data_IF_551833512504
#
_entry.id   IF_551833512504
#
_cell.length_a   1.000
_cell.length_b   1.000
_cell.length_c   1.000
_cell.angle_alpha   90.00
_cell.angle_beta   90.00
_cell.angle_gamma   90.00
#
_symmetry.space_group_name_H-M   'P 1'
#
loop_
_entity.id
_entity.type
_entity.pdbx_description
1 polymer ?
#
# COMPACT_ATOMS: atom_id res chain seq x y z
N UNK A 1 17.70 1.79 7.11
CA UNK A 1 16.56 2.63 7.45
C UNK A 1 15.46 1.73 7.26
N UNK A 2 14.40 1.75 7.84
CA UNK A 2 13.38 0.55 6.86
C UNK A 2 12.19 1.85 6.38
N UNK A 3 11.33 1.03 5.53
CA UNK A 3 10.46 1.55 4.60
C UNK A 3 9.18 0.79 4.80
N UNK A 4 8.17 1.27 5.28
CA UNK A 4 7.07 0.34 6.00
C UNK A 4 5.75 0.64 4.98
N UNK A 5 5.26 -0.36 3.67
CA UNK A 5 3.78 0.08 3.59
C UNK A 5 3.01 -0.60 4.45
N UNK A 6 1.66 0.04 4.10
CA UNK A 6 0.70 -0.34 4.91
C UNK A 6 -0.43 0.05 4.43
N UNK A 7 -1.40 -1.15 3.85
CA UNK A 7 -2.08 -1.23 3.13
C UNK A 7 -3.69 -1.59 4.58
N UNK A 8 -4.10 -0.04 4.98
CA UNK A 8 -4.52 -0.40 5.58
C UNK A 8 -6.05 -0.36 5.42
N UNK A 9 -6.93 -1.31 5.70
CA UNK A 9 -8.60 -1.60 5.57
C UNK A 9 -8.83 -0.18 6.08
N UNK A 10 -10.37 0.15 5.35
CA UNK A 10 -11.19 0.85 5.94
C UNK A 10 -11.93 0.34 7.36
N UNK A 11 -11.90 -0.74 7.68
CA UNK A 11 -12.48 -1.49 8.98
C UNK A 11 -11.95 -2.68 9.41
N UNK A 12 -11.96 -2.67 10.86
CA UNK A 12 -11.39 -3.52 11.45
C UNK A 12 -11.99 -5.24 11.22
N UNK A 13 -13.08 -5.30 10.58
CA UNK A 13 -13.35 -6.44 10.55
C UNK A 13 -12.78 -6.98 9.14
N UNK A 14 -11.90 -5.94 8.58
CA UNK A 14 -10.85 -6.53 7.60
C UNK A 14 -9.35 -6.82 7.80
N UNK A 15 -8.79 -7.70 7.31
CA UNK A 15 -7.59 -7.58 7.53
C UNK A 15 -6.90 -6.43 6.54
N UNK A 16 -5.72 -5.31 7.75
CA UNK A 16 -4.67 -4.95 6.98
C UNK A 16 -3.68 -5.53 6.48
N UNK A 17 -2.54 -4.97 6.10
CA UNK A 17 -1.30 -5.31 5.17
C UNK A 17 -0.29 -4.37 5.98
N UNK A 18 0.70 -5.13 5.96
CA UNK A 18 2.22 -4.54 6.48
C UNK A 18 3.40 -5.14 5.37
N UNK A 19 3.98 -4.43 4.55
CA UNK A 19 5.51 -5.36 4.40
C UNK A 19 6.49 -4.16 4.92
N UNK A 20 7.87 -4.52 5.31
CA UNK A 20 9.02 -3.60 5.78
C UNK A 20 9.87 -3.86 4.77
N UNK A 21 10.68 -3.03 4.53
CA UNK A 21 11.98 -3.34 3.51
C UNK A 21 12.91 -2.65 4.35
N UNK A 22 13.72 -2.94 4.59
CA UNK A 22 15.36 -2.96 4.95
C UNK A 22 15.97 -2.08 3.62
N UNK A 23 16.79 -0.95 4.14
CA UNK A 23 17.47 -0.54 2.66
C UNK A 23 18.31 0.93 3.27
N UNK A 24 19.17 1.07 1.92
CA UNK A 24 19.82 2.36 2.18
C UNK A 24 19.88 2.86 0.77
N UNK A 25 20.80 3.61 0.25
CA UNK A 25 20.57 4.67 -0.83
C UNK A 25 20.54 3.85 -2.09
N UNK A 26 21.28 2.77 -2.42
CA UNK A 26 21.54 1.99 -3.57
C UNK A 26 20.31 0.63 -3.72
N UNK A 27 20.03 0.19 -2.63
CA UNK A 27 19.39 -1.13 -2.17
C UNK A 27 18.45 -1.21 -0.96
N UNK A 28 17.67 -1.83 -1.31
CA UNK A 28 16.45 -2.60 -0.58
C UNK A 28 16.23 -3.61 -0.44
N UNK A 29 15.77 -4.52 0.53
CA UNK A 29 15.73 -5.97 0.90
C UNK A 29 13.96 -5.96 1.85
N UNK A 30 12.36 -6.87 0.82
CA UNK A 30 11.61 -7.22 1.90
C UNK A 30 12.45 -7.96 3.17
N UNK A 31 12.28 -7.55 4.17
CA UNK A 31 12.24 -8.39 5.42
C UNK A 31 11.65 -8.53 6.01
N UNK A 32 9.95 -8.40 6.17
CA UNK A 32 8.89 -8.58 7.26
C UNK A 32 7.98 -8.48 6.41
N UNK A 33 6.73 -8.97 6.62
CA UNK A 33 5.50 -9.78 5.98
C UNK A 33 4.46 -9.87 6.46
N UNK A 34 3.23 -9.36 6.98
CA UNK A 34 1.98 -9.26 7.32
C UNK A 34 0.63 -8.97 6.99
N UNK A 35 -0.34 -9.89 6.48
CA UNK A 35 -1.24 -9.47 5.65
C UNK A 35 -2.64 -9.73 6.42
N UNK A 36 -2.40 -10.07 7.54
CA UNK A 36 -3.71 -10.44 8.21
C UNK A 36 -3.76 -10.00 9.92
N UNK A 37 -3.41 -8.18 9.94
CA UNK A 37 -3.75 -8.06 10.69
C UNK A 37 -4.72 -6.85 10.76
N UNK A 38 -5.56 -6.80 12.07
CA UNK A 38 -7.39 -6.31 11.67
C UNK A 38 -7.07 -4.49 12.34
N UNK A 39 -6.40 -4.61 13.59
CA UNK A 39 -6.55 -3.67 14.44
C UNK A 39 -5.32 -2.45 14.39
N UNK A 40 -5.47 -1.13 14.59
CA UNK A 40 -4.79 -0.07 14.23
C UNK A 40 -3.47 -0.48 15.67
N UNK A 41 -3.78 -0.88 16.51
CA UNK A 41 -3.19 -0.77 17.71
C UNK A 41 -1.65 -2.26 17.37
N UNK A 42 -2.59 -3.09 16.90
CA UNK A 42 -1.38 -4.50 15.90
C UNK A 42 -0.79 -4.04 15.23
N UNK A 43 -1.51 -3.20 14.17
CA UNK A 43 -0.37 -3.26 12.99
C UNK A 43 0.72 -2.03 13.34
N UNK A 44 0.33 -0.84 14.42
CA UNK A 44 1.42 -0.06 15.19
C UNK A 44 2.42 -0.61 15.98
N UNK A 45 2.14 -1.99 16.57
CA UNK A 45 2.99 -2.86 17.60
C UNK A 45 3.69 -4.13 16.88
N UNK A 46 3.53 -3.96 16.18
CA UNK A 46 3.74 -5.47 14.97
C UNK A 46 5.41 -4.42 13.99
N UNK A 47 4.87 -3.45 14.01
CA UNK A 47 5.68 -2.56 12.57
C UNK A 47 7.02 -1.90 14.17
N UNK A 48 6.67 -1.56 14.99
CA UNK A 48 7.46 -1.16 16.35
C UNK A 48 8.24 -2.42 16.68
N UNK A 49 8.05 -3.80 17.02
CA UNK A 49 8.46 -4.84 16.93
C UNK A 49 9.74 -4.87 16.16
N UNK A 50 9.22 -5.29 14.75
CA UNK A 50 10.44 -5.56 13.84
C UNK A 50 10.96 -4.68 13.41
N UNK A 51 11.29 -2.47 13.12
CA UNK A 51 12.09 -1.75 13.21
C UNK A 51 12.61 -1.62 14.33
N UNK A 52 12.34 -1.96 15.81
CA UNK A 52 13.09 -1.21 16.91
C UNK A 52 13.45 0.01 16.82
N UNK A 53 14.44 0.92 17.36
CA UNK A 53 14.73 2.13 17.38
C UNK A 53 15.24 2.58 16.25
N UNK A 54 15.02 2.47 15.04
CA UNK A 54 15.55 2.45 13.75
C UNK A 54 14.45 3.53 13.02
N UNK A 55 15.35 4.05 11.98
CA UNK A 55 14.48 4.91 11.33
C UNK A 55 13.68 4.50 10.19
N UNK A 56 12.45 5.53 10.32
CA UNK A 56 11.61 4.88 9.12
C UNK A 56 10.74 5.28 8.33
N UNK A 57 10.68 5.02 7.12
CA UNK A 57 9.58 6.07 5.96
C UNK A 57 8.30 5.27 6.44
N UNK A 58 6.90 5.56 6.87
CA UNK A 58 5.76 4.61 6.67
C UNK A 58 5.17 5.64 5.53
N UNK A 59 4.78 4.37 4.88
CA UNK A 59 3.62 5.00 3.40
C UNK A 59 2.07 3.86 3.88
N UNK A 60 1.03 4.70 4.02
CA UNK A 60 0.00 4.35 4.43
C UNK A 60 -1.09 4.43 2.98
N UNK A 61 -1.53 3.33 2.28
CA UNK A 61 -2.69 3.31 1.51
C UNK A 61 -3.88 3.39 2.57
N UNK A 62 -4.27 4.57 2.70
CA UNK A 62 -5.53 5.29 3.33
C UNK A 62 -5.53 6.64 3.68
N UNK A 63 -6.76 7.54 3.27
CA UNK A 63 -6.73 8.87 4.15
C UNK A 63 -6.68 9.25 5.32
N UNK A 64 -5.05 9.55 5.48
CA UNK A 64 -5.11 10.38 6.46
C UNK A 64 -5.31 11.61 7.34
N UNK A 65 -5.90 12.09 5.98
CA UNK A 65 -6.32 13.49 6.81
C UNK A 65 -8.10 13.43 6.39
N UNK A 66 -8.76 13.98 6.59
CA UNK A 66 -10.36 13.84 6.10
C UNK A 66 -10.96 14.73 6.90
N UNK A 67 -11.36 16.69 5.86
CA UNK A 67 -11.97 17.20 6.67
C UNK A 67 -13.34 18.04 6.32
N UNK A 68 -13.54 17.13 5.50
CA UNK A 68 -14.90 17.45 4.87
C UNK A 68 -15.62 16.30 5.16
N UNK A 69 -17.24 16.87 5.50
CA UNK A 69 -18.35 15.81 6.07
C UNK A 69 -18.89 15.17 4.94
N UNK A 70 -19.20 15.56 3.50
CA UNK A 70 -19.26 15.27 2.32
C UNK A 70 -18.12 15.15 1.35
N UNK A 71 -18.82 14.80 -0.06
CA UNK A 71 -18.29 15.21 -1.25
C UNK A 71 -16.52 14.50 -1.40
N UNK A 72 -16.06 14.98 -1.71
CA UNK A 72 -14.14 14.85 -2.52
C UNK A 72 -13.52 15.26 -1.83
N UNK A 73 -12.51 14.44 -1.66
CA UNK A 73 -11.31 15.89 -0.30
C UNK A 73 -10.13 16.00 -1.62
N UNK A 74 -9.88 17.50 -1.39
CA UNK A 74 -9.01 18.30 -2.49
C UNK A 74 -7.47 17.29 -2.77
N UNK A 75 -7.08 16.28 -2.07
CA UNK A 75 -6.12 15.43 -2.44
C UNK A 75 -6.30 14.26 -3.51
N UNK A 76 -7.66 13.87 -2.89
CA UNK A 76 -8.39 13.08 -4.12
C UNK A 76 -8.67 13.48 -5.54
N UNK A 77 -9.25 14.69 -5.66
CA UNK A 77 -9.71 14.71 -6.20
C UNK A 77 -8.53 15.77 -7.56
N UNK A 78 -7.25 16.13 -6.73
CA UNK A 78 -5.76 16.32 -7.77
C UNK A 78 -5.45 15.07 -8.20
N UNK A 79 -5.25 13.65 -7.24
CA UNK A 79 -4.89 12.91 -7.58
C UNK A 79 -5.76 12.14 -8.94
N UNK A 80 -7.13 12.03 -9.08
CA UNK A 80 -8.10 11.66 -9.83
C UNK A 80 -7.72 12.38 -11.22
N UNK A 81 -7.45 13.61 -11.24
CA UNK A 81 -7.31 14.71 -12.37
C UNK A 81 -6.00 14.40 -12.85
N UNK A 82 -5.19 13.86 -12.51
CA UNK A 82 -3.90 13.84 -12.82
C UNK A 82 -4.08 12.19 -13.49
N UNK A 83 -4.24 11.30 -12.67
CA UNK A 83 -3.87 9.60 -13.46
C UNK A 83 -5.89 9.12 -13.38
N UNK A 84 -6.56 9.53 -13.88
CA UNK A 84 -7.77 9.41 -14.17
C UNK A 84 -7.49 8.46 -16.05
N UNK A 85 -6.13 9.23 -16.58
CA UNK A 85 -5.93 8.71 -18.44
C UNK A 85 -5.61 7.20 -18.20
N UNK A 86 -4.91 7.34 -17.14
CA UNK A 86 -4.37 6.08 -16.94
C UNK A 86 -5.01 4.73 -15.96
N UNK A 87 -6.61 5.20 -16.17
CA UNK A 87 -7.59 4.57 -15.17
C UNK A 87 -6.89 4.48 -13.62
N UNK A 88 -6.21 5.15 -12.94
CA UNK A 88 -5.41 5.18 -11.58
C UNK A 88 -6.99 6.38 -10.67
N UNK A 89 -8.41 6.57 -11.51
CA UNK A 89 -8.73 7.70 -10.44
C UNK A 89 -8.84 6.78 -8.83
N UNK A 90 -8.99 7.87 -8.04
CA UNK A 90 -9.04 7.55 -6.01
C UNK A 90 -10.80 7.48 -6.03
N UNK A 91 -10.85 6.38 -5.06
CA UNK A 91 -12.37 6.26 -4.45
C UNK A 91 -12.18 7.87 -3.57
N UNK A 92 -13.64 8.44 -3.49
CA UNK A 92 -13.71 9.56 -2.76
C UNK A 92 -13.68 9.34 -1.12
N UNK A 93 -12.73 9.56 -0.42
CA UNK A 93 -13.18 9.38 1.13
C UNK A 93 -13.62 10.92 1.74
N UNK A 94 -14.88 10.60 2.60
CA UNK A 94 -15.02 11.93 3.66
C UNK A 94 -15.72 11.19 4.63
N UNK A 95 -15.90 11.77 5.86
CA UNK A 95 -16.17 11.43 7.46
C UNK A 95 -17.45 10.52 7.11
N UNK A 96 -18.40 10.75 6.29
CA UNK A 96 -19.93 10.10 6.23
C UNK A 96 -19.72 8.78 5.33
N UNK A 97 -18.90 8.59 4.14
CA UNK A 97 -18.62 7.69 3.37
C UNK A 97 -17.51 6.76 4.57
N UNK A 98 -16.43 7.20 5.17
CA UNK A 98 -15.62 6.38 6.18
C UNK A 98 -16.27 5.47 7.35
N UNK A 99 -17.49 6.70 8.21
CA UNK A 99 -18.82 6.53 8.80
C UNK A 99 -18.85 5.05 9.04
N UNK A 100 -19.73 4.63 7.84
CA UNK A 100 -20.20 3.79 7.43
C UNK A 100 -19.37 1.88 7.61
N UNK A 101 -18.02 2.47 7.81
CA UNK A 101 -16.78 1.16 7.67
C UNK A 101 -15.89 1.26 9.17
N UNK A 102 -16.48 2.20 10.50
CA UNK A 102 -15.93 2.05 12.13
C UNK A 102 -15.30 3.20 12.08
N UNK A 103 -15.45 4.68 10.81
CA UNK A 103 -14.83 5.42 11.02
C UNK A 103 -13.17 6.26 10.90
N UNK A 104 -12.58 6.93 11.49
CA UNK A 104 -11.52 7.58 11.09
C UNK A 104 -10.38 6.54 11.44
N UNK A 105 -10.10 5.20 10.47
CA UNK A 105 -8.72 4.25 11.09
C UNK A 105 -7.34 5.33 10.58
N UNK A 106 -7.57 6.05 9.76
CA UNK A 106 -6.09 6.55 9.10
C UNK A 106 -5.81 7.86 9.95
N UNK A 107 -6.69 8.44 10.21
CA UNK A 107 -5.70 9.47 11.20
C UNK A 107 -5.82 8.80 12.65
N UNK A 108 -6.40 8.08 13.20
CA UNK A 108 -6.62 6.96 14.28
C UNK A 108 -4.98 6.25 14.27
N UNK A 109 -4.65 5.94 13.38
CA UNK A 109 -2.99 4.93 12.89
C UNK A 109 -1.98 5.98 13.10
N UNK A 110 -1.98 7.10 12.51
CA UNK A 110 -1.26 8.28 12.54
C UNK A 110 -0.88 8.69 13.89
N UNK A 111 -1.96 8.83 14.94
CA UNK A 111 -1.91 9.64 16.04
C UNK A 111 -0.85 8.48 16.88
N UNK A 112 -1.29 7.08 16.34
CA UNK A 112 -0.36 6.30 17.30
C UNK A 112 1.05 5.94 16.77
N UNK A 113 1.09 6.28 15.76
CA UNK A 113 2.57 6.49 14.83
C UNK A 113 3.38 7.93 15.67
N UNK A 114 2.55 8.72 15.86
CA UNK A 114 2.99 9.88 16.19
C UNK A 114 3.42 9.70 17.57
N UNK A 115 2.72 9.43 18.35
CA UNK A 115 3.08 8.97 20.00
C UNK A 115 4.57 7.84 20.30
N UNK A 116 4.58 7.58 18.88
CA UNK A 116 6.56 6.94 18.83
C UNK A 116 7.18 7.98 18.20
N UNK A 117 7.28 9.05 18.04
CA UNK A 117 7.79 9.91 17.62
C UNK A 117 8.17 9.88 15.87
N UNK A 118 7.05 10.01 15.06
CA UNK A 118 6.52 9.98 13.39
C UNK A 118 6.06 11.07 13.32
N UNK A 119 6.35 11.39 12.15
CA UNK A 119 5.56 12.93 12.07
C UNK A 119 4.90 12.56 10.33
N UNK A 120 3.86 13.12 10.54
CA UNK A 120 3.30 13.56 8.79
C UNK A 120 4.56 14.56 8.12
N UNK A 121 4.65 13.97 7.34
CA UNK A 121 5.88 14.45 6.00
C UNK A 121 5.37 14.65 4.50
N UNK A 122 4.48 15.74 4.34
CA UNK A 122 4.21 15.71 2.90
C UNK A 122 4.82 16.15 2.04
N UNK A 123 6.37 16.34 2.18
CA UNK A 123 7.51 16.60 1.13
C UNK A 123 8.73 15.91 2.15
N UNK A 124 8.77 14.92 1.20
CA UNK A 124 10.00 13.88 1.14
C UNK A 124 11.47 14.94 0.70
N UNK A 125 12.61 14.86 0.99
CA UNK A 125 13.79 15.40 0.68
C UNK A 125 14.36 13.95 0.63
N UNK A 126 15.22 13.36 -0.59
CA UNK A 126 15.68 12.05 -0.91
C UNK A 126 17.01 12.02 -0.38
N UNK A 127 17.24 10.74 0.22
CA UNK A 127 18.49 9.90 0.74
C UNK A 127 18.49 10.89 2.41
N UNK A 128 17.28 11.17 3.18
CA UNK A 128 17.81 11.64 4.27
C UNK A 128 17.40 10.54 5.17
N UNK A 129 17.22 10.32 6.31
CA UNK A 129 17.08 9.71 7.55
C UNK A 129 15.94 10.31 8.33
N UNK A 130 14.38 9.67 7.82
CA UNK A 130 13.41 10.54 8.56
C UNK A 130 12.16 9.13 9.14
N UNK A 131 12.18 9.82 10.37
CA UNK A 131 10.61 9.38 11.11
C UNK A 131 9.66 9.92 11.06
N UNK A 132 9.10 9.56 9.73
CA UNK A 132 8.20 9.68 8.77
C UNK A 132 6.41 9.07 8.38
N UNK A 133 5.48 9.83 8.20
CA UNK A 133 4.36 9.46 7.91
C UNK A 133 3.75 9.83 6.84
N UNK A 134 3.54 9.10 5.19
CA UNK A 134 2.99 9.84 4.29
C UNK A 134 1.50 8.97 3.79
N UNK A 135 0.19 9.67 3.62
CA UNK A 135 -0.42 8.64 2.59
C UNK A 135 0.06 8.31 1.34
N UNK A 136 -0.18 7.14 1.30
CA UNK A 136 -0.05 6.78 -0.86
C UNK A 136 -1.14 6.62 -1.21
N UNK A 137 -0.98 6.40 -2.45
CA UNK A 137 -2.28 5.75 -3.66
C UNK A 137 -1.48 4.77 -4.65
N UNK A 138 -1.57 3.56 -4.38
CA UNK A 138 -0.87 2.93 -5.20
C UNK A 138 -1.13 2.10 -6.39
N UNK A 139 -2.38 2.19 -6.97
CA UNK A 139 -2.45 2.84 -8.24
C UNK A 139 -1.76 3.83 -9.21
N UNK A 140 -1.72 5.13 -8.53
CA UNK A 140 -0.88 6.15 -9.48
C UNK A 140 1.00 5.94 -8.91
N UNK A 141 1.18 5.27 -8.06
CA UNK A 141 2.46 4.84 -7.66
C UNK A 141 3.15 3.80 -8.70
N UNK A 142 2.14 2.57 -8.87
CA UNK A 142 2.62 1.47 -9.70
C UNK A 142 2.60 2.14 -11.19
N UNK A 143 1.52 2.97 -11.39
CA UNK A 143 1.48 3.38 -12.92
C UNK A 143 3.04 4.40 -13.22
N UNK A 144 3.71 5.34 -11.99
CA UNK A 144 4.55 5.88 -12.14
C UNK A 144 5.79 5.05 -12.05
N UNK A 145 6.00 4.28 -11.25
CA UNK A 145 7.16 3.68 -11.04
C UNK A 145 7.36 2.48 -12.45
N UNK A 146 6.35 2.01 -12.57
CA UNK A 146 6.72 1.10 -13.80
C UNK A 146 6.04 1.60 -15.53
N UNK A 147 6.15 3.36 -15.55
CA UNK A 147 5.80 3.59 -16.91
C UNK A 147 4.99 3.35 -17.68
N UNK A 148 3.36 2.98 -16.50
CA UNK A 148 2.33 2.37 -17.79
C UNK A 148 1.05 3.30 -18.11
N UNK A 149 0.82 2.96 -19.56
CA UNK A 149 -0.27 3.59 -19.81
C UNK A 149 -1.42 3.50 -19.44
N UNK A 150 -2.12 2.60 -18.63
CA UNK A 150 -3.00 1.92 -17.80
C UNK A 150 -2.55 1.61 -16.21
N UNK A 151 -3.19 1.41 -15.43
CA UNK A 151 -3.38 0.34 -13.92
C UNK A 151 -3.76 -1.10 -15.02
N UNK A 152 -2.71 -2.23 -14.26
CA UNK A 152 -2.84 -3.22 -14.21
C UNK A 152 -4.03 -4.26 -13.84
N UNK A 153 -4.80 -4.90 -14.24
CA UNK A 153 -6.44 -4.84 -13.83
C UNK A 153 -6.75 -6.39 -13.07
N UNK A 154 -6.01 -6.62 -12.22
CA UNK A 154 -5.84 -8.17 -11.80
C UNK A 154 -7.09 -8.15 -10.49
N UNK A 155 -7.20 -6.87 -9.84
CA UNK A 155 -8.50 -7.23 -8.80
C UNK A 155 -9.97 -7.41 -9.37
N UNK A 156 -10.68 -7.93 -8.64
CA UNK A 156 -12.10 -8.37 -8.92
C UNK A 156 -12.50 -7.09 -9.03
N UNK A 157 -13.82 -7.47 -10.63
CA UNK A 157 -14.33 -6.59 -11.20
C UNK A 157 -15.39 -7.37 -11.96
N UNK A 158 -16.73 -6.79 -11.66
CA UNK A 158 -17.47 -7.20 -12.97
C UNK A 158 -16.80 -7.07 -14.52
N UNK A 159 -16.91 -8.07 -14.55
CA UNK A 159 -16.73 -8.10 -17.12
C UNK A 159 -14.99 -8.76 -16.77
N UNK A 160 -14.41 -8.91 -15.82
CA UNK A 160 -12.79 -9.58 -15.81
C UNK A 160 -12.84 -11.47 -15.24
N UNK A 161 -12.64 -12.27 -16.26
CA UNK A 161 -12.73 -13.26 -16.18
C UNK A 161 -11.84 -13.63 -15.20
N UNK A 162 -11.42 -15.08 -14.40
CA UNK A 162 -10.05 -15.38 -13.68
C UNK A 162 -8.99 -15.53 -14.60
N UNK A 163 -9.10 -16.18 -15.67
CA UNK A 163 -7.92 -16.55 -16.76
C UNK A 163 -7.19 -14.78 -17.64
N UNK A 164 -8.10 -13.44 -17.33
CA UNK A 164 -7.58 -12.68 -17.45
C UNK A 164 -6.66 -11.53 -16.28
N UNK A 165 -7.45 -12.18 -14.67
CA UNK A 165 -7.00 -11.54 -13.64
C UNK A 165 -5.60 -12.25 -13.89
N UNK A 166 -5.27 -13.42 -13.96
CA UNK A 166 -4.53 -14.49 -13.54
C UNK A 166 -2.90 -13.83 -15.11
N UNK A 167 -3.52 -13.54 -15.95
CA UNK A 167 -2.63 -12.71 -16.75
C UNK A 167 -2.04 -11.06 -16.22
N UNK A 168 -2.96 -10.46 -15.82
CA UNK A 168 -3.01 -9.27 -14.81
C UNK A 168 -1.96 -9.33 -13.75
N UNK A 169 -1.89 -10.66 -13.14
CA UNK A 169 -1.30 -10.90 -12.41
C UNK A 169 0.09 -11.53 -12.45
N UNK A 170 0.34 -12.11 -13.46
CA UNK A 170 1.69 -12.22 -14.13
C UNK A 170 2.33 -10.90 -14.68
N UNK A 171 1.61 -10.50 -15.02
CA UNK A 171 2.23 -9.04 -15.46
C UNK A 171 2.96 -8.43 -14.42
N UNK A 172 2.10 -7.54 -13.05
CA UNK A 172 2.41 -7.19 -11.91
C UNK A 172 3.60 -7.82 -11.30
N UNK A 173 3.67 -9.24 -10.97
CA UNK A 173 4.69 -9.97 -10.61
C UNK A 173 5.91 -9.61 -11.62
N UNK A 174 5.55 -9.56 -12.99
CA UNK A 174 6.90 -9.19 -13.79
C UNK A 174 8.03 -8.43 -13.55
N UNK A 175 6.79 -7.20 -13.40
CA UNK A 175 7.63 -5.88 -13.15
C UNK A 175 8.09 -6.02 -11.30
N UNK A 176 7.40 -6.50 -10.56
CA UNK A 176 7.76 -6.43 -9.05
C UNK A 176 9.53 -7.55 -9.13
N UNK A 177 9.27 -8.69 -9.77
CA UNK A 177 10.78 -9.36 -9.72
C UNK A 177 11.79 -8.48 -10.74
N UNK A 178 11.65 -7.33 -11.41
CA UNK A 178 12.27 -6.55 -11.65
C UNK A 178 12.80 -5.18 -11.37
N UNK A 179 12.35 -4.90 -10.15
CA UNK A 179 12.64 -4.25 -8.89
C UNK A 179 14.05 -4.56 -8.56
N UNK A 180 14.50 -5.58 -8.80
CA UNK A 180 15.75 -6.15 -8.40
C UNK A 180 17.04 -5.38 -9.52
N UNK A 181 16.59 -5.21 -11.00
CA UNK A 181 17.53 -4.42 -11.55
C UNK A 181 17.19 -2.84 -11.50
N UNK A 182 16.40 -2.12 -10.80
CA UNK A 182 16.21 -1.04 -11.11
C UNK A 182 16.98 -0.13 -9.70
N UNK A 183 16.97 0.94 -9.68
CA UNK A 183 18.08 2.21 -8.84
C UNK A 183 17.08 2.82 -8.33
N UNK A 184 17.17 2.68 -6.79
CA UNK A 184 17.63 1.72 -5.63
C UNK A 184 16.77 0.39 -5.93
N UNK A 185 17.70 -0.78 -6.02
CA UNK A 185 17.19 -2.12 -6.40
C UNK A 185 16.36 -2.78 -5.49
N UNK A 186 15.53 -3.31 -5.51
CA UNK A 186 14.62 -3.87 -4.69
C UNK A 186 14.57 -5.53 -4.47
N UNK A 187 14.97 -6.14 -3.43
CA UNK A 187 14.89 -7.60 -3.34
C UNK A 187 14.07 -8.40 -3.12
N UNK A 188 13.36 -8.64 -3.39
CA UNK A 188 12.13 -9.82 -2.96
C UNK A 188 12.15 -10.70 -2.30
N UNK A 189 12.20 -11.85 -1.30
CA UNK A 189 12.26 -13.27 -2.10
C UNK A 189 11.37 -13.79 -2.51
N UNK A 190 11.80 -14.59 -3.32
CA UNK A 190 11.57 -15.60 -4.64
C UNK A 190 10.12 -16.39 -3.94
N UNK A 191 10.43 -16.80 -2.32
CA UNK A 191 9.31 -17.78 -2.03
C UNK A 191 8.25 -16.84 -2.07
N UNK A 192 8.25 -15.96 -1.98
CA UNK A 192 7.10 -15.00 -1.62
C UNK A 192 6.10 -14.49 -3.33
N UNK A 193 6.86 -14.50 -4.51
CA UNK A 193 6.62 -14.40 -5.71
C UNK A 193 6.53 -15.41 -6.48
N UNK A 194 6.75 -16.67 -6.37
CA UNK A 194 6.96 -17.76 -7.17
C UNK A 194 5.94 -18.84 -6.87
N UNK A 195 4.96 -18.33 -6.02
CA UNK A 195 3.57 -19.09 -5.94
C UNK A 195 2.55 -19.31 -7.45
N UNK A 196 2.36 -20.65 -7.80
CA UNK A 196 1.31 -20.36 -8.88
C UNK A 196 -0.06 -19.77 -8.49
N UNK A 197 -0.30 -19.35 -9.54
CA UNK A 197 -2.28 -18.43 -10.02
C UNK A 197 -2.71 -19.04 -10.67
N UNK A 198 -2.38 -19.58 -11.40
CA UNK A 198 -3.29 -20.20 -12.39
C UNK A 198 -3.98 -21.65 -11.72
N UNK A 199 -5.05 -21.61 -11.82
CA UNK A 199 -6.26 -22.23 -11.12
C UNK A 199 -6.66 -21.78 -10.08
N UNK A 200 -6.41 -20.39 -9.19
CA UNK A 200 -6.87 -20.42 -8.33
C UNK A 200 -8.52 -19.47 -8.50
N UNK A 201 -9.31 -19.78 -7.39
CA UNK A 201 -10.65 -19.07 -7.86
C UNK A 201 -11.42 -18.66 -6.78
N UNK A 202 -12.43 -17.98 -6.53
CA UNK A 202 -12.89 -17.41 -5.26
C UNK A 202 -12.04 -16.63 -4.09
N UNK A 203 -12.21 -17.42 -3.35
CA UNK A 203 -11.88 -16.87 -1.83
C UNK A 203 -9.71 -17.27 -1.83
N UNK A 204 -9.07 -18.20 -2.74
CA UNK A 204 -8.17 -18.62 -2.68
C UNK A 204 -6.95 -17.18 -3.48
N UNK A 205 -8.02 -17.44 -4.89
CA UNK A 205 -7.67 -16.24 -5.66
C UNK A 205 -7.20 -14.63 -4.76
N UNK A 206 -8.55 -14.48 -3.91
CA UNK A 206 -8.38 -13.31 -3.13
C UNK A 206 -7.41 -12.91 -1.84
N UNK A 207 -7.15 -14.60 -1.52
CA UNK A 207 -6.06 -14.62 -0.55
C UNK A 207 -4.65 -14.56 -1.00
N UNK A 208 -4.44 -14.51 -2.15
CA UNK A 208 -3.37 -14.90 -3.11
C UNK A 208 -3.43 -13.23 -3.57
N UNK A 209 -4.33 -12.58 -4.06
CA UNK A 209 -4.75 -10.87 -4.04
C UNK A 209 -4.42 -9.99 -3.00
N UNK A 210 -4.00 -10.08 -1.83
CA UNK A 210 -4.84 -9.48 -0.54
C UNK A 210 -3.35 -9.77 -0.10
N UNK A 211 -2.30 -11.16 -0.43
CA UNK A 211 -0.62 -11.27 -0.31
C UNK A 211 -0.04 -10.54 -1.36
N UNK A 212 -0.55 -10.39 -2.30
CA UNK A 212 0.22 -9.48 -3.31
C UNK A 212 0.38 -7.99 -3.25
N UNK A 213 -1.05 -7.19 -2.91
CA UNK A 213 -0.90 -5.78 -2.96
C UNK A 213 -0.55 -5.28 -1.65
N UNK A 214 0.08 -6.44 -0.54
CA UNK A 214 0.26 -5.93 0.90
C UNK A 214 1.76 -5.33 1.10
#
# INVERSE_FOLDING_TARGET
>A
MFFVGIDLAWSNKNNSAVSIVEGNKDKGELKFFNYKIKSNENVVSWVSKKIKNNSALIAIDAPLIVPNKKGVRKSDKLITKLFRKYDAGTHPANREVLGKYGGLRGEKIVRLFEELGYKHVPHLKSKRKINGIIEVYPHPAIVVLFDLDKIIRYKARIGRSYEFRWKEYGRLKSYILNLKNKEPSLKIPKKLINRKIEGLKGKALKEYEDFLDS
#
